data_IF_377329974269
#
_entry.id   IF_377329974269
#
_cell.length_a   1.000
_cell.length_b   1.000
_cell.length_c   1.000
_cell.angle_alpha   90.00
_cell.angle_beta   90.00
_cell.angle_gamma   90.00
#
_symmetry.space_group_name_H-M   'P 1'
#
loop_
_entity.id
_entity.type
_entity.pdbx_description
1 polymer ?
#
# COMPACT_ATOMS: atom_id res chain seq x y z
N UNK A 1 -1.46 -2.61 -13.51
CA UNK A 1 -0.60 -2.40 -12.53
C UNK A 1 -1.25 -1.61 -11.45
N UNK A 2 -0.77 -1.86 -10.23
CA UNK A 2 -1.60 -1.09 -9.03
C UNK A 2 -2.51 -1.73 -8.47
N UNK A 3 -3.56 -2.91 -9.05
CA UNK A 3 -4.02 -3.47 -8.71
C UNK A 3 -4.43 -4.93 -8.04
N UNK A 4 -3.38 -5.54 -8.41
CA UNK A 4 -2.98 -7.21 -7.75
C UNK A 4 -2.00 -6.29 -6.70
N UNK A 5 -2.26 -7.10 -5.34
CA UNK A 5 -1.27 -7.20 -4.15
C UNK A 5 0.34 -7.78 -4.11
N UNK A 6 0.47 -8.03 -5.08
CA UNK A 6 1.44 -8.99 -5.37
C UNK A 6 3.32 -7.96 -5.24
N UNK A 7 3.42 -6.73 -5.37
CA UNK A 7 4.40 -5.91 -5.23
C UNK A 7 3.87 -5.02 -3.81
N UNK A 8 3.25 -5.82 -2.52
CA UNK A 8 3.14 -4.58 -1.56
C UNK A 8 4.34 -4.09 -0.77
N UNK A 9 4.43 -3.15 -0.16
CA UNK A 9 5.48 -2.92 0.67
C UNK A 9 4.98 -1.80 1.74
N UNK A 10 5.59 -1.84 2.66
CA UNK A 10 5.55 -1.11 4.04
C UNK A 10 7.06 0.40 3.77
N UNK A 11 5.73 1.82 3.93
CA UNK A 11 6.67 2.73 4.29
C UNK A 11 6.93 2.68 5.47
N UNK A 12 8.68 2.74 5.80
CA UNK A 12 9.01 2.76 6.47
C UNK A 12 9.18 4.46 7.41
N UNK A 13 9.71 5.46 6.03
CA UNK A 13 10.06 6.53 6.10
C UNK A 13 9.80 7.27 4.65
N UNK A 14 9.87 8.23 4.68
CA UNK A 14 9.59 9.19 3.40
C UNK A 14 8.31 8.65 2.55
N UNK A 15 8.47 9.78 1.39
CA UNK A 15 6.58 9.68 1.28
C UNK A 15 6.88 9.52 -0.07
N UNK A 16 5.90 9.06 -0.94
CA UNK A 16 5.42 8.28 -2.18
C UNK A 16 3.68 8.43 -2.41
N UNK A 17 3.81 8.98 -4.12
CA UNK A 17 2.66 9.51 -4.77
C UNK A 17 2.26 7.87 -5.41
N UNK A 18 0.94 7.16 -4.64
CA UNK A 18 0.05 6.26 -5.73
C UNK A 18 -0.97 6.03 -5.54
N UNK A 19 -1.05 7.46 -6.61
CA UNK A 19 -2.97 7.87 -6.59
C UNK A 19 -3.32 7.30 -7.98
N UNK A 20 -2.06 6.61 -8.79
CA UNK A 20 -2.54 5.65 -9.97
C UNK A 20 -3.00 3.68 -9.19
N UNK A 21 -3.02 3.64 -8.10
CA UNK A 21 -3.07 2.31 -7.62
C UNK A 21 -4.50 2.20 -7.29
N UNK A 22 -4.90 1.13 -6.47
CA UNK A 22 -6.35 0.68 -5.95
C UNK A 22 -6.40 0.88 -4.37
N UNK A 23 -5.25 1.02 -3.74
CA UNK A 23 -5.33 0.67 -2.22
C UNK A 23 -6.16 2.03 -2.04
N UNK A 24 -6.83 2.04 -1.01
CA UNK A 24 -7.63 3.08 -0.11
C UNK A 24 -6.69 3.58 0.34
N UNK A 25 -7.46 4.78 1.22
CA UNK A 25 -6.62 5.88 2.13
C UNK A 25 -6.21 5.08 3.50
N UNK A 26 -7.09 3.79 4.44
CA UNK A 26 -6.90 3.74 5.09
C UNK A 26 -5.21 2.83 5.17
N UNK A 27 -5.40 1.52 4.70
CA UNK A 27 -4.32 0.77 4.00
C UNK A 27 -3.01 1.97 3.64
N UNK A 28 -3.37 2.95 2.78
CA UNK A 28 -1.95 4.09 2.81
C UNK A 28 -1.78 4.66 4.03
N UNK A 29 -2.69 5.43 4.81
CA UNK A 29 -2.16 5.95 6.11
C UNK A 29 -1.49 4.91 7.14
N UNK A 30 -2.01 3.25 6.85
CA UNK A 30 -1.16 3.30 7.68
C UNK A 30 -0.08 2.26 6.68
N UNK A 31 0.51 2.80 5.87
CA UNK A 31 1.68 3.00 5.41
C UNK A 31 1.74 1.49 4.08
N UNK A 32 1.09 1.02 3.92
CA UNK A 32 1.01 0.41 2.56
C UNK A 32 1.35 1.12 1.70
N UNK A 33 1.96 0.23 0.37
CA UNK A 33 2.00 1.08 -0.71
C UNK A 33 2.27 -0.36 -1.90
N UNK A 34 1.98 -0.25 -2.77
CA UNK A 34 2.46 -0.67 -4.57
C UNK A 34 3.38 -0.22 -5.17
N UNK A 35 4.52 -0.91 -5.30
CA UNK A 35 5.83 -0.72 -5.68
C UNK A 35 5.69 -0.86 -6.63
N UNK A 36 4.62 -1.42 -8.07
CA UNK A 36 4.63 -1.62 -9.51
C UNK A 36 3.87 0.50 -9.50
N UNK A 37 3.63 0.80 -9.06
CA UNK A 37 3.11 2.45 -9.18
C UNK A 37 3.17 3.50 -8.15
N UNK A 38 4.11 2.97 -7.20
CA UNK A 38 4.74 4.29 -6.09
C UNK A 38 5.39 4.75 -6.89
N UNK A 39 5.61 6.31 -6.73
CA UNK A 39 6.24 7.40 -6.93
C UNK A 39 6.84 7.70 -5.50
N UNK A 40 8.58 7.71 -5.62
CA UNK A 40 9.16 8.25 -4.05
C UNK A 40 8.86 10.07 -4.85
N UNK A 41 8.42 10.72 -3.03
CA UNK A 41 8.37 12.46 -3.62
C UNK A 41 9.20 12.88 -2.40
N UNK A 42 9.56 11.72 -1.49
CA UNK A 42 11.33 11.90 -1.18
C UNK A 42 12.27 10.31 -0.83
N UNK A 43 12.91 11.05 0.02
CA UNK A 43 14.28 9.71 0.41
C UNK A 43 13.48 8.73 1.20
N UNK A 44 13.20 7.58 0.41
CA UNK A 44 12.27 6.76 0.93
C UNK A 44 12.74 5.48 1.51
N UNK A 45 12.70 4.87 2.82
CA UNK A 45 13.12 3.30 3.61
C UNK A 45 11.65 2.42 3.56
N UNK A 46 11.90 1.73 2.67
CA UNK A 46 10.55 0.53 2.30
C UNK A 46 11.30 -0.88 2.76
N UNK A 47 9.96 -1.33 3.56
CA UNK A 47 10.23 -3.11 3.81
C UNK A 47 9.28 -3.70 2.46
N UNK A 48 9.64 -4.85 1.89
CA UNK A 48 8.66 -5.43 1.20
C UNK A 48 8.63 -6.76 1.83
N UNK A 49 6.86 -6.61 2.00
CA UNK A 49 6.19 -7.51 2.69
C UNK A 49 5.92 -8.87 2.09
N UNK A 50 5.40 -9.61 2.26
CA UNK A 50 4.44 -10.93 1.91
C UNK A 50 3.13 -10.18 1.45
N UNK A 51 2.07 -10.78 0.20
CA UNK A 51 0.78 -10.33 -0.45
C UNK A 51 0.09 -10.71 1.21
N UNK A 52 0.57 -12.02 1.78
CA UNK A 52 -0.84 -11.65 3.37
C UNK A 52 -0.57 -10.39 4.55
N UNK A 53 0.51 -10.71 4.28
CA UNK A 53 0.69 -9.19 5.39
C UNK A 53 -0.56 -7.99 4.91
N UNK A 54 -0.86 -7.60 3.80
CA UNK A 54 -1.62 -6.71 3.05
C UNK A 54 -3.16 -7.09 2.79
N UNK A 55 -3.48 -8.41 2.03
CA UNK A 55 -4.47 -8.91 2.29
C UNK A 55 -5.52 -9.22 3.51
N UNK A 56 -4.62 -9.12 4.45
CA UNK A 56 -5.64 -8.90 6.18
C UNK A 56 -6.43 -7.37 6.18
N UNK A 57 -5.49 -6.44 5.44
CA UNK A 57 -5.76 -5.29 5.82
C UNK A 57 -6.55 -4.89 4.81
N UNK A 58 -6.36 -4.86 3.66
CA UNK A 58 -7.82 -4.55 2.33
C UNK A 58 -8.80 -5.20 2.45
N UNK A 59 -9.01 -6.46 3.00
CA UNK A 59 -10.22 -7.44 3.48
C UNK A 59 -10.95 -6.98 4.69
N UNK A 60 -10.22 -6.76 5.77
CA UNK A 60 -10.54 -6.02 6.99
C UNK A 60 -11.92 -4.60 6.68
N UNK A 61 -11.22 -3.83 5.79
CA UNK A 61 -11.61 -2.59 5.13
C UNK A 61 -13.35 -2.58 4.25
N UNK A 62 -13.44 -3.87 4.11
CA UNK A 62 -14.51 -4.34 3.31
C UNK A 62 -15.79 -4.57 4.20
N UNK A 63 -15.61 -4.53 5.56
CA UNK A 63 -17.01 -4.75 6.76
C UNK A 63 -17.28 -3.57 7.25
N UNK A 64 -17.20 -2.46 6.53
CA UNK A 64 -17.56 -1.04 7.30
C UNK A 64 -18.69 -0.60 6.14
N UNK A 65 -19.31 -0.90 4.69
CA UNK A 65 -19.79 -0.84 3.98
C UNK A 65 -21.62 -1.74 4.46
N UNK A 66 -21.88 -1.19 5.37
CA UNK A 66 -23.40 -1.36 6.68
C UNK A 66 -23.65 -0.13 7.31
#
# INVERSE_FOLDING_TARGET
MGVCMTCPAKLISGEVDQSAGMLDEEAKEKGYALMCVAEPQSDCRIRVIEEDEILEEVLCSSENAG
#
